data_IF_567237401250
#
_entry.id   IF_567237401250
#
_cell.length_a   1.000
_cell.length_b   1.000
_cell.length_c   1.000
_cell.angle_alpha   90.00
_cell.angle_beta   90.00
_cell.angle_gamma   90.00
#
_symmetry.space_group_name_H-M   'P 1'
#
loop_
_entity.id
_entity.type
_entity.pdbx_description
1 polymer ?
#
# COMPACT_ATOMS: atom_id res chain seq x y z
N UNK A 1 -3.25 10.70 -18.66
CA UNK A 1 -2.71 11.28 -16.98
C UNK A 1 -1.12 11.47 -17.34
N UNK A 2 -0.24 10.32 -17.15
CA UNK A 2 1.10 10.22 -17.09
C UNK A 2 1.86 11.32 -18.46
N UNK A 3 1.38 11.45 -19.35
CA UNK A 3 1.67 11.92 -20.73
C UNK A 3 1.70 13.62 -20.38
N UNK A 4 0.97 14.48 -19.60
CA UNK A 4 0.98 15.73 -19.36
C UNK A 4 1.78 16.15 -18.22
N UNK A 5 2.35 14.97 -17.41
CA UNK A 5 3.57 15.42 -16.53
C UNK A 5 4.57 16.65 -16.65
N UNK A 6 5.08 16.75 -17.87
CA UNK A 6 6.12 17.40 -18.65
C UNK A 6 5.40 18.82 -18.57
N UNK A 7 4.37 18.84 -18.98
CA UNK A 7 3.85 20.17 -19.44
C UNK A 7 3.44 20.78 -17.74
N UNK A 8 2.66 19.69 -17.16
CA UNK A 8 2.38 20.37 -15.74
C UNK A 8 3.63 20.85 -15.03
N UNK A 9 4.74 20.31 -15.23
CA UNK A 9 5.77 20.70 -14.25
C UNK A 9 6.57 21.96 -15.17
N UNK A 10 6.54 22.08 -16.58
CA UNK A 10 6.83 23.46 -17.25
C UNK A 10 6.25 24.77 -17.10
N UNK A 11 4.21 24.11 -16.73
CA UNK A 11 4.14 25.35 -15.85
C UNK A 11 4.04 25.97 -14.62
N UNK A 12 4.50 25.39 -13.89
CA UNK A 12 4.99 25.71 -12.39
C UNK A 12 6.04 26.94 -12.41
N UNK A 13 6.47 26.82 -13.51
CA UNK A 13 7.63 28.16 -14.17
C UNK A 13 6.98 29.49 -14.40
N UNK A 14 5.77 29.20 -15.03
CA UNK A 14 5.15 30.20 -15.55
C UNK A 14 4.91 31.70 -14.70
N UNK A 15 4.25 31.22 -13.83
CA UNK A 15 3.63 32.17 -12.57
C UNK A 15 3.31 32.02 -11.24
N UNK A 16 3.00 32.08 -10.01
CA UNK A 16 3.18 32.42 -8.70
C UNK A 16 2.01 31.25 -8.96
N UNK A 17 0.59 32.25 -9.44
CA UNK A 17 -0.70 31.76 -9.61
C UNK A 17 -1.26 30.16 -10.12
N UNK A 18 -0.17 30.33 -11.32
CA UNK A 18 -0.56 29.01 -12.13
C UNK A 18 0.64 27.88 -11.37
N UNK A 19 1.51 28.21 -10.83
CA UNK A 19 1.90 27.21 -9.30
C UNK A 19 0.83 26.63 -8.71
N UNK A 20 0.39 28.04 -7.85
CA UNK A 20 -0.80 27.40 -6.71
C UNK A 20 -1.70 26.58 -7.48
N UNK A 21 -1.84 26.49 -8.79
CA UNK A 21 -3.28 26.05 -8.71
C UNK A 21 -2.59 24.69 -9.06
N UNK A 22 -1.47 24.07 -9.79
CA UNK A 22 -1.31 23.35 -10.34
C UNK A 22 -0.64 22.24 -9.03
N UNK A 23 0.21 22.58 -8.47
CA UNK A 23 0.72 21.89 -6.94
C UNK A 23 -0.17 21.22 -6.51
N UNK A 24 -1.42 21.36 -6.50
CA UNK A 24 -2.10 20.39 -5.49
C UNK A 24 -2.55 19.07 -6.66
N UNK A 25 -2.88 19.37 -7.41
CA UNK A 25 -2.70 18.47 -9.06
C UNK A 25 -1.36 17.64 -8.99
N UNK A 26 -0.21 18.02 -8.90
CA UNK A 26 0.77 17.07 -8.37
C UNK A 26 1.14 16.50 -7.94
N UNK A 27 0.88 17.05 -6.37
CA UNK A 27 1.40 16.59 -4.88
C UNK A 27 0.06 15.56 -4.14
N UNK A 28 -0.97 15.55 -5.29
CA UNK A 28 -2.08 14.50 -4.43
C UNK A 28 -1.93 13.38 -4.41
N UNK A 29 -0.87 12.85 -5.19
CA UNK A 29 -0.09 11.15 -5.28
C UNK A 29 1.00 11.56 -5.41
N UNK A 30 1.49 10.79 -4.39
CA UNK A 30 3.34 10.62 -4.34
C UNK A 30 3.82 9.34 -4.10
N UNK A 31 4.51 9.43 -5.11
CA UNK A 31 5.32 7.86 -5.08
C UNK A 31 6.95 7.51 -5.09
N UNK A 32 7.70 6.97 -3.53
CA UNK A 32 8.63 6.77 -3.23
C UNK A 32 8.93 5.44 -2.99
N UNK A 33 9.83 5.15 -4.43
CA UNK A 33 10.12 3.91 -4.80
C UNK A 33 11.64 3.73 -4.29
N UNK A 34 12.34 4.77 -3.40
CA UNK A 34 14.12 4.55 -3.17
C UNK A 34 13.87 4.93 -1.53
N UNK A 35 14.41 4.92 -1.19
CA UNK A 35 15.27 5.43 0.33
C UNK A 35 15.59 7.22 -0.11
N UNK A 36 16.49 6.93 -1.18
CA UNK A 36 16.78 8.71 -1.66
C UNK A 36 15.52 9.22 -2.14
N UNK A 37 14.82 8.51 -2.70
CA UNK A 37 13.02 9.20 -3.02
C UNK A 37 12.53 10.04 -1.76
N UNK A 38 12.73 9.28 -0.51
CA UNK A 38 11.97 9.36 0.59
C UNK A 38 12.54 10.48 1.30
N UNK A 39 14.02 10.52 1.40
CA UNK A 39 14.72 11.95 1.66
C UNK A 39 14.91 12.89 0.88
N UNK A 40 14.73 13.07 -0.40
CA UNK A 40 14.42 13.97 -1.40
C UNK A 40 13.27 14.59 -1.41
N UNK A 41 12.22 13.70 -1.20
CA UNK A 41 10.61 14.13 -0.78
C UNK A 41 10.69 14.80 0.49
N UNK A 42 11.04 14.10 1.51
CA UNK A 42 11.02 15.50 2.89
C UNK A 42 11.66 16.47 3.20
N UNK A 43 13.00 16.44 2.47
CA UNK A 43 13.75 17.94 2.31
C UNK A 43 12.94 18.92 1.27
N UNK A 44 12.36 18.23 0.52
CA UNK A 44 11.59 19.49 -0.67
C UNK A 44 10.38 19.81 0.52
N UNK A 45 9.41 19.09 1.25
CA UNK A 45 8.54 19.58 1.96
C UNK A 45 9.69 20.12 3.34
N UNK A 46 10.41 20.08 4.14
CA UNK A 46 11.33 21.57 5.00
C UNK A 46 11.59 22.27 4.42
N UNK A 47 12.07 22.38 3.03
CA UNK A 47 12.19 23.71 2.36
C UNK A 47 11.25 24.29 1.72
N UNK A 48 10.15 23.50 1.71
CA UNK A 48 8.71 24.43 1.14
C UNK A 48 8.32 25.01 2.68
N UNK A 49 8.84 25.76 3.20
CA UNK A 49 8.52 27.00 4.32
C UNK A 49 8.08 28.02 3.20
N UNK A 50 6.60 28.60 3.17
CA UNK A 50 5.86 29.46 2.68
C UNK A 50 6.00 30.58 3.01
N UNK A 51 5.57 32.13 2.57
CA UNK A 51 5.55 33.48 3.30
C UNK A 51 5.58 33.71 4.62
N UNK A 52 4.82 32.70 4.79
CA UNK A 52 4.64 32.58 6.43
C UNK A 52 5.35 31.18 6.70
N UNK A 53 6.40 31.16 7.80
CA UNK A 53 7.41 29.84 8.13
C UNK A 53 6.69 29.21 8.77
N UNK A 54 5.49 29.03 9.04
CA UNK A 54 4.32 28.03 10.19
C UNK A 54 3.49 27.31 9.20
N UNK A 55 3.66 27.24 8.33
CA UNK A 55 2.57 26.06 7.46
C UNK A 55 3.30 25.45 6.20
N UNK A 56 3.83 24.47 6.17
CA UNK A 56 4.30 23.94 5.20
C UNK A 56 3.19 23.64 3.74
N UNK A 57 3.28 24.47 2.20
CA UNK A 57 2.52 24.25 1.17
C UNK A 57 2.19 22.75 0.43
N UNK A 58 3.16 22.17 0.83
CA UNK A 58 3.40 20.72 0.05
C UNK A 58 2.66 19.69 0.87
N UNK A 59 3.08 19.25 2.32
CA UNK A 59 2.66 18.68 2.52
C UNK A 59 1.09 18.35 2.79
N UNK A 60 -0.09 19.26 3.32
CA UNK A 60 -1.22 19.41 3.35
C UNK A 60 -1.82 18.88 1.67
N UNK A 61 -1.26 19.10 0.72
CA UNK A 61 -1.79 18.24 -0.71
C UNK A 61 -1.41 16.70 -0.53
N UNK A 62 -0.97 16.42 0.06
CA UNK A 62 -0.86 14.70 -0.28
C UNK A 62 -1.90 13.67 0.31
N UNK A 63 -2.23 13.34 -0.51
CA UNK A 63 -3.74 12.53 -0.26
C UNK A 63 -3.66 11.01 -0.56
N UNK A 64 -2.44 10.28 -1.12
CA UNK A 64 -2.14 9.28 -1.52
C UNK A 64 -0.03 9.10 -1.77
N UNK A 65 -0.36 8.17 -0.80
CA UNK A 65 1.30 8.16 -0.35
C UNK A 65 1.74 6.81 -0.61
N UNK A 66 2.60 6.33 -1.57
CA UNK A 66 3.44 5.36 -1.50
C UNK A 66 4.66 5.32 -1.20
N UNK A 67 5.37 4.27 -0.79
CA UNK A 67 6.91 3.52 0.21
C UNK A 67 6.75 2.76 -0.18
N UNK A 68 7.97 2.35 -1.41
CA UNK A 68 8.72 0.93 -1.57
C UNK A 68 8.29 0.49 -3.11
N UNK A 69 8.75 -0.65 -3.49
CA UNK A 69 9.18 -0.88 -4.82
C UNK A 69 7.95 -1.09 -5.68
N UNK A 70 7.90 -0.69 -6.73
CA UNK A 70 6.67 -0.50 -7.91
C UNK A 70 6.99 -1.81 -8.75
N UNK A 71 8.72 -1.98 -8.86
CA UNK A 71 9.19 -3.16 -9.93
C UNK A 71 9.20 -4.42 -9.26
N UNK A 72 9.74 -5.53 -10.37
CA UNK A 72 10.15 -7.04 -9.80
C UNK A 72 11.68 -6.88 -9.13
N UNK A 73 11.03 -7.23 -7.63
CA UNK A 73 12.04 -7.27 -6.35
C UNK A 73 12.52 -8.93 -6.84
N UNK A 74 14.15 -8.90 -6.94
CA UNK A 74 15.12 -9.90 -7.15
C UNK A 74 14.89 -10.84 -6.05
N UNK A 75 13.88 -11.55 -5.87
CA UNK A 75 13.46 -12.14 -4.89
C UNK A 75 14.50 -13.67 -4.46
N UNK A 76 15.22 -13.37 -3.48
CA UNK A 76 16.29 -14.71 -3.58
C UNK A 76 15.27 -15.93 -3.44
N UNK A 77 16.45 -17.60 -4.83
CA UNK A 77 15.70 -18.37 -4.52
C UNK A 77 14.72 -18.04 -5.88
N UNK A 78 14.59 -17.53 -7.10
CA UNK A 78 13.99 -17.42 -7.75
C UNK A 78 15.09 -17.31 -9.41
N UNK A 79 15.36 -18.23 -10.09
CA UNK A 79 15.76 -18.56 -11.57
C UNK A 79 16.44 -17.15 -11.68
N UNK A 80 17.29 -16.81 -12.14
CA UNK A 80 18.07 -15.46 -12.52
C UNK A 80 17.94 -15.56 -14.09
N UNK A 81 16.76 -16.47 -14.77
CA UNK A 81 16.32 -16.49 -16.28
C UNK A 81 15.51 -15.61 -16.53
N UNK A 82 15.10 -14.80 -15.76
CA UNK A 82 14.16 -13.77 -16.23
C UNK A 82 14.20 -12.41 -15.66
N UNK A 83 15.20 -11.84 -15.33
CA UNK A 83 16.12 -10.88 -15.58
C UNK A 83 16.09 -10.40 -16.90
N UNK A 84 15.38 -9.57 -17.51
CA UNK A 84 15.04 -8.50 -18.47
C UNK A 84 15.50 -7.73 -18.38
N UNK A 85 16.86 -7.33 -19.42
CA UNK A 85 17.50 -6.14 -19.12
C UNK A 85 16.50 -4.73 -19.19
N UNK A 86 15.69 -4.41 -18.34
CA UNK A 86 14.92 -3.13 -18.16
C UNK A 86 15.29 -2.45 -17.21
N UNK A 87 16.55 -1.74 -17.24
CA UNK A 87 17.18 -0.66 -16.47
C UNK A 87 16.62 0.39 -15.92
N UNK A 88 15.26 0.50 -15.71
CA UNK A 88 14.08 1.01 -15.24
C UNK A 88 13.79 0.98 -13.67
N UNK A 89 13.87 -0.29 -12.89
CA UNK A 89 13.22 -0.52 -11.40
C UNK A 89 14.33 -0.98 -10.33
N UNK A 90 15.44 0.12 -10.47
CA UNK A 90 16.18 0.03 -9.21
C UNK A 90 15.64 0.29 -7.73
N UNK A 91 14.78 0.14 -7.26
CA UNK A 91 14.57 0.15 -5.80
C UNK A 91 15.52 -0.65 -5.24
N UNK A 92 16.65 -1.20 -5.15
CA UNK A 92 17.56 -1.94 -4.76
C UNK A 92 17.74 -2.01 -3.59
N UNK A 93 17.51 -0.63 -2.60
CA UNK A 93 17.50 -0.58 -1.34
C UNK A 93 16.42 -0.56 -0.49
N UNK A 94 15.27 -0.58 -0.75
CA UNK A 94 14.43 -0.81 -0.44
C UNK A 94 13.29 -2.21 -0.77
N UNK A 95 14.55 -3.08 -0.57
CA UNK A 95 14.25 -4.44 -0.68
C UNK A 95 13.72 -5.38 1.33
N UNK A 96 13.10 -6.70 0.86
CA UNK A 96 12.98 -7.21 2.12
C UNK A 96 14.14 -7.15 2.73
N UNK A 97 13.99 -6.98 4.09
CA UNK A 97 15.05 -6.57 5.12
C UNK A 97 15.97 -5.30 4.98
N UNK A 98 16.00 -4.67 4.57
CA UNK A 98 16.64 -3.40 3.64
C UNK A 98 17.03 -2.60 5.30
N UNK A 99 17.82 -2.12 5.49
CA UNK A 99 18.19 -1.36 6.60
C UNK A 99 18.45 -0.23 6.11
N UNK A 100 18.20 0.58 4.82
CA UNK A 100 18.01 1.51 4.39
C UNK A 100 17.13 3.02 4.44
N UNK A 101 15.80 2.04 4.78
CA UNK A 101 14.40 3.02 5.42
C UNK A 101 14.88 3.93 6.38
N UNK A 102 14.26 5.31 5.73
CA UNK A 102 15.25 6.28 6.54
C UNK A 102 13.77 6.80 7.19
N UNK A 103 13.86 5.72 8.33
CA UNK A 103 12.73 6.19 9.54
C UNK A 103 12.41 7.02 10.48
N UNK A 104 13.10 7.80 10.35
CA UNK A 104 13.05 9.22 10.99
C UNK A 104 12.14 10.18 10.11
N UNK A 105 12.80 10.29 8.44
CA UNK A 105 12.19 10.80 7.25
C UNK A 105 11.04 10.76 7.53
N UNK A 106 10.48 9.35 7.11
CA UNK A 106 9.36 8.76 6.91
C UNK A 106 8.05 9.21 8.08
N UNK A 107 8.70 9.27 9.16
CA UNK A 107 7.93 9.71 10.54
C UNK A 107 7.62 11.33 10.51
N UNK A 108 8.58 12.04 10.07
CA UNK A 108 8.37 13.47 9.14
C UNK A 108 7.43 13.96 8.90
N UNK A 109 7.24 12.97 7.55
CA UNK A 109 6.51 13.38 6.39
C UNK A 109 4.65 12.95 6.89
N UNK A 110 4.84 11.44 7.34
CA UNK A 110 3.54 10.94 7.58
C UNK A 110 2.93 11.91 8.94
N UNK A 111 3.70 13.11 9.50
CA UNK A 111 3.58 13.52 10.54
C UNK A 111 3.01 14.60 10.00
N UNK A 112 3.41 15.33 8.74
CA UNK A 112 3.28 17.04 8.12
C UNK A 112 2.33 16.62 6.83
N UNK A 113 2.06 15.07 6.61
CA UNK A 113 0.78 14.94 5.50
C UNK A 113 -0.77 14.58 6.21
N UNK A 114 -1.20 16.02 6.37
CA UNK A 114 -2.17 15.78 7.70
C UNK A 114 -3.87 15.74 7.07
N UNK A 115 -3.18 15.65 5.52
CA UNK A 115 -4.54 15.09 4.38
C UNK A 115 -4.61 14.18 4.04
N UNK A 116 -3.83 13.30 4.44
CA UNK A 116 -3.30 11.71 3.82
C UNK A 116 -4.41 10.26 4.03
N UNK A 117 -5.07 10.04 3.24
CA UNK A 117 -6.30 9.20 2.87
C UNK A 117 -5.79 7.79 2.42
N UNK A 118 -5.00 7.53 1.60
CA UNK A 118 -4.51 6.27 1.18
C UNK A 118 -2.59 6.44 1.47
N UNK A 119 -2.53 4.96 2.29
CA UNK A 119 -0.78 4.76 2.55
C UNK A 119 -0.52 3.86 2.26
N UNK A 120 0.61 3.27 1.81
CA UNK A 120 1.07 2.12 1.08
C UNK A 120 2.43 2.17 1.72
N UNK A 121 2.86 1.11 2.52
CA UNK A 121 4.21 1.24 2.81
C UNK A 121 4.95 -0.33 3.01
N UNK A 122 5.38 -0.64 1.53
CA UNK A 122 6.24 -2.19 1.44
C UNK A 122 7.43 -2.66 1.60
N UNK A 123 7.35 -3.55 1.97
CA UNK A 123 9.14 -3.61 2.75
C UNK A 123 9.66 -3.56 3.95
N UNK A 124 8.67 -3.13 4.37
CA UNK A 124 9.27 -1.76 5.74
C UNK A 124 9.90 -3.43 6.68
N UNK A 125 10.63 -3.01 6.95
CA UNK A 125 11.42 -4.37 8.46
C UNK A 125 10.32 -4.29 9.66
N UNK A 126 9.59 -5.17 10.27
CA UNK A 126 8.79 -5.71 11.25
C UNK A 126 9.05 -4.57 12.55
N UNK A 127 10.54 -4.42 12.99
CA UNK A 127 10.68 -3.77 14.01
C UNK A 127 10.32 -2.10 13.46
N UNK A 128 10.46 -1.59 12.45
CA UNK A 128 10.58 -0.63 11.71
C UNK A 128 8.59 -0.13 11.76
N UNK A 129 8.47 -0.76 12.14
CA UNK A 129 6.33 -0.07 12.00
C UNK A 129 5.80 1.03 13.08
N UNK A 130 6.32 0.03 14.54
CA UNK A 130 6.39 0.49 15.67
C UNK A 130 6.55 1.89 15.88
N UNK A 131 7.31 2.73 14.74
CA UNK A 131 7.92 3.83 14.74
C UNK A 131 6.93 4.55 13.87
N UNK A 132 6.31 4.31 13.56
CA UNK A 132 5.45 5.12 12.49
C UNK A 132 3.59 4.74 12.93
N UNK A 133 3.05 4.17 13.43
CA UNK A 133 2.14 3.90 13.71
C UNK A 133 1.70 5.23 14.79
N UNK A 134 2.23 5.62 15.42
CA UNK A 134 1.86 7.08 16.23
C UNK A 134 2.01 8.04 15.75
N UNK A 135 2.19 8.08 14.28
CA UNK A 135 1.95 9.63 13.68
C UNK A 135 1.11 9.32 11.83
N UNK A 136 0.39 8.08 12.03
CA UNK A 136 -0.44 7.57 10.85
C UNK A 136 -1.63 9.16 11.29
N UNK A 137 -2.02 10.11 10.14
CA UNK A 137 -3.15 10.89 10.58
C UNK A 137 -4.59 10.49 10.12
N UNK A 138 -5.56 11.49 10.91
CA UNK A 138 -6.80 10.67 11.40
C UNK A 138 -7.35 10.50 10.52
N UNK A 139 -7.11 11.09 9.11
CA UNK A 139 -7.81 11.11 7.91
C UNK A 139 -7.44 9.96 6.80
N UNK A 140 -6.45 9.19 7.57
CA UNK A 140 -5.93 7.98 6.81
C UNK A 140 -7.35 6.96 6.97
N UNK A 141 -7.63 6.47 5.16
CA UNK A 141 -9.00 5.63 4.76
C UNK A 141 -8.62 4.35 3.96
N UNK A 142 -7.26 4.29 3.68
CA UNK A 142 -6.73 3.16 2.90
C UNK A 142 -5.89 2.69 3.41
N UNK A 143 -4.91 1.64 3.73
CA UNK A 143 -3.60 0.91 4.60
C UNK A 143 -3.17 0.03 3.57
N UNK A 144 -2.35 -0.13 2.83
CA UNK A 144 -1.43 -1.20 2.38
C UNK A 144 -0.08 -1.55 3.08
N UNK A 145 0.01 -2.86 3.62
CA UNK A 145 1.24 -3.08 4.12
C UNK A 145 1.43 -4.44 3.36
N UNK A 146 2.64 -5.02 3.66
CA UNK A 146 3.37 -6.22 3.40
C UNK A 146 4.81 -5.92 2.33
N UNK A 147 4.85 -7.01 1.84
CA UNK A 147 5.00 -9.07 2.16
C UNK A 147 5.58 -8.81 3.84
N UNK A 148 6.19 -8.15 4.67
CA UNK A 148 6.19 -8.01 5.69
C UNK A 148 6.29 -7.09 6.41
N UNK A 149 5.37 -6.78 8.00
CA UNK A 149 4.93 -6.19 8.53
C UNK A 149 5.34 -6.68 10.14
N UNK A 150 5.74 -5.39 10.76
CA UNK A 150 5.21 -6.03 11.95
C UNK A 150 4.01 -5.97 12.79
N UNK A 151 3.47 -5.95 13.73
CA UNK A 151 2.17 -6.37 14.58
C UNK A 151 1.43 -4.95 14.11
N UNK A 152 0.50 -5.33 13.91
CA UNK A 152 -0.94 -4.29 13.04
C UNK A 152 -1.87 -4.26 14.07
N UNK A 153 -1.67 -3.20 14.99
CA UNK A 153 -2.28 -2.68 16.14
C UNK A 153 -2.48 -1.70 15.81
N UNK A 154 -4.67 -1.77 16.06
CA UNK A 154 -5.43 -0.83 15.18
C UNK A 154 -5.39 0.39 16.65
N UNK A 155 -5.11 -0.13 17.87
CA UNK A 155 -5.23 0.44 19.05
C UNK A 155 -3.83 1.69 19.16
N UNK A 156 -2.73 1.02 18.24
CA UNK A 156 -1.55 2.17 18.64
C UNK A 156 -1.84 3.32 18.03
N UNK A 157 -2.64 3.75 17.21
CA UNK A 157 -2.91 4.68 16.18
C UNK A 157 -3.04 5.36 17.07
N UNK A 158 -2.41 6.56 17.31
CA UNK A 158 -2.51 8.03 17.97
C UNK A 158 -4.05 8.65 17.84
N UNK A 159 -3.86 8.76 16.16
CA UNK A 159 -5.01 9.47 15.73
C UNK A 159 -6.12 8.75 15.72
N UNK A 160 -6.49 7.44 15.92
CA UNK A 160 -7.57 6.66 15.35
C UNK A 160 -8.07 6.85 13.94
N UNK A 161 -7.45 6.46 13.17
CA UNK A 161 -7.76 6.98 11.45
C UNK A 161 -8.70 5.95 11.19
N UNK A 162 -10.16 6.50 10.78
CA UNK A 162 -11.11 5.76 10.23
C UNK A 162 -10.60 4.73 9.23
N UNK A 163 -9.81 3.86 9.20
CA UNK A 163 -9.70 2.75 8.35
C UNK A 163 -10.20 2.13 7.80
N UNK A 164 -11.00 2.50 6.44
CA UNK A 164 -12.27 1.92 5.54
C UNK A 164 -11.81 0.59 4.39
N UNK A 165 -10.50 0.41 4.27
CA UNK A 165 -9.88 -0.54 3.30
C UNK A 165 -8.31 -0.91 4.00
N UNK A 166 -8.17 -2.23 4.46
CA UNK A 166 -6.71 -2.73 4.66
C UNK A 166 -6.31 -3.74 3.76
N UNK A 167 -5.71 -4.09 2.94
CA UNK A 167 -4.74 -4.59 2.45
C UNK A 167 -3.42 -5.34 2.77
N UNK A 168 -3.70 -6.27 3.05
CA UNK A 168 -2.46 -7.26 4.03
C UNK A 168 -1.54 -7.83 2.28
N UNK A 169 -0.73 -7.91 1.83
CA UNK A 169 0.31 -8.46 1.13
C UNK A 169 1.30 -9.42 1.60
N UNK A 170 0.68 -10.88 1.72
CA UNK A 170 2.14 -11.71 1.34
C UNK A 170 2.79 -11.75 2.77
N UNK A 171 1.52 -11.65 4.03
CA UNK A 171 2.22 -11.57 5.39
C UNK A 171 1.18 -12.20 6.46
N UNK A 172 1.92 -12.51 7.40
CA UNK A 172 1.25 -13.32 8.51
C UNK A 172 0.77 -12.53 9.39
N UNK A 173 -0.38 -12.16 9.85
CA UNK A 173 -0.88 -11.42 10.65
C UNK A 173 -1.60 -12.44 11.59
N UNK A 174 -1.31 -12.18 13.28
CA UNK A 174 -1.65 -12.67 14.17
C UNK A 174 -3.56 -12.74 14.01
N UNK A 175 -4.49 -14.11 14.75
CA UNK A 175 -5.75 -14.27 15.22
C UNK A 175 -5.93 -12.77 15.70
N UNK A 176 -5.42 -12.22 16.82
CA UNK A 176 -5.87 -11.17 17.59
C UNK A 176 -5.82 -9.69 16.68
N UNK A 177 -5.00 -9.29 15.04
CA UNK A 177 -4.62 -8.52 14.38
C UNK A 177 -6.08 -8.66 13.60
N UNK A 178 -6.20 -9.73 12.85
CA UNK A 178 -7.64 -10.22 12.66
C UNK A 178 -8.45 -9.63 12.81
N UNK A 179 -8.82 -10.31 14.03
CA UNK A 179 -9.89 -10.05 14.57
C UNK A 179 -10.07 -8.62 15.26
N UNK A 180 -9.47 -7.39 15.32
CA UNK A 180 -9.25 -6.33 15.75
C UNK A 180 -9.64 -5.69 14.32
N UNK A 181 -8.88 -5.95 13.11
CA UNK A 181 -9.58 -5.05 11.74
C UNK A 181 -10.83 -5.97 11.33
N UNK A 182 -11.08 -6.99 11.09
CA UNK A 182 -12.30 -7.50 11.21
C UNK A 182 -13.31 -6.80 11.78
N UNK A 183 -13.21 -6.55 12.88
CA UNK A 183 -14.62 -6.33 14.37
C UNK A 183 -14.31 -4.61 14.25
N UNK A 184 -13.24 -3.65 13.59
CA UNK A 184 -13.21 -2.32 13.49
C UNK A 184 -14.50 -1.92 12.91
N UNK A 185 -15.05 -0.65 14.22
CA UNK A 185 -16.30 -0.39 13.04
C UNK A 185 -16.13 0.65 12.13
N UNK A 186 -14.98 0.99 11.52
CA UNK A 186 -14.86 1.28 10.51
C UNK A 186 -14.33 0.65 8.90
N UNK A 187 -13.93 -0.40 9.43
CA UNK A 187 -13.55 -1.52 8.23
C UNK A 187 -14.49 -1.46 7.67
N UNK A 188 -14.41 -1.81 6.39
CA UNK A 188 -15.45 -2.51 5.32
C UNK A 188 -14.16 -3.24 4.13
N UNK A 189 -13.54 -2.57 3.78
CA UNK A 189 -12.65 -4.10 2.80
C UNK A 189 -11.66 -4.59 3.52
N UNK A 190 -11.54 -5.67 4.08
CA UNK A 190 -9.98 -6.34 4.11
C UNK A 190 -9.66 -7.23 3.24
N UNK A 191 -8.82 -6.88 2.67
CA UNK A 191 -8.30 -7.48 1.53
C UNK A 191 -6.48 -8.40 1.72
N UNK A 192 -6.45 -9.40 1.64
CA UNK A 192 -5.09 -10.61 1.99
C UNK A 192 -4.58 -10.71 0.78
N UNK A 193 -3.78 -10.57 0.27
CA UNK A 193 -3.20 -10.81 -1.35
C UNK A 193 -1.86 -11.71 -0.76
N UNK A 194 -1.82 -12.79 -1.46
CA UNK A 194 -0.68 -14.07 -1.35
C UNK A 194 0.05 -14.31 -2.03
N UNK A 195 1.14 -14.70 -2.24
CA UNK A 195 2.20 -14.47 -3.19
C UNK A 195 2.71 -16.06 -2.95
N UNK A 196 2.14 -16.72 -3.64
CA UNK A 196 2.62 -18.23 -3.21
C UNK A 196 3.14 -19.05 -1.91
N UNK A 197 2.49 -18.70 -1.09
CA UNK A 197 2.18 -19.21 0.12
C UNK A 197 1.22 -19.99 0.52
N UNK A 198 1.56 -21.18 0.60
CA UNK A 198 0.49 -22.37 0.75
C UNK A 198 -0.16 -22.09 2.64
N UNK A 199 0.91 -21.98 3.15
CA UNK A 199 0.39 -21.55 4.98
C UNK A 199 0.02 -20.47 4.83
N UNK A 200 0.88 -19.49 4.57
CA UNK A 200 0.03 -18.56 5.03
C UNK A 200 -1.72 -18.02 4.09
N UNK A 201 -2.03 -19.10 2.91
CA UNK A 201 -3.55 -18.95 2.61
C UNK A 201 -4.05 -19.50 3.90
N UNK A 202 -3.48 -21.23 4.02
CA UNK A 202 -4.32 -21.52 4.90
C UNK A 202 -4.33 -20.84 6.09
N UNK A 203 -3.86 -20.08 6.64
CA UNK A 203 -3.72 -19.59 8.13
C UNK A 203 -5.33 -18.51 7.41
N UNK A 204 -5.27 -17.89 6.43
CA UNK A 204 -6.57 -16.93 6.44
C UNK A 204 -7.58 -17.43 6.28
N UNK A 205 -7.32 -18.77 6.01
CA UNK A 205 -9.00 -19.99 6.39
C UNK A 205 -8.96 -19.77 7.56
N UNK A 206 -8.48 -20.25 7.92
CA UNK A 206 -8.53 -20.48 9.82
C UNK A 206 -9.20 -19.26 10.07
N UNK A 207 -9.15 -17.76 9.49
CA UNK A 207 -9.35 -16.67 10.32
C UNK A 207 -11.07 -16.33 10.08
N UNK A 208 -11.34 -16.78 8.80
CA UNK A 208 -12.73 -16.65 8.70
C UNK A 208 -14.09 -16.50 9.65
N UNK A 209 -13.97 -17.56 10.31
CA UNK A 209 -14.50 -17.49 11.32
C UNK A 209 -14.89 -16.27 11.96
N UNK A 210 -14.31 -15.28 12.14
CA UNK A 210 -13.76 -14.05 12.53
C UNK A 210 -15.35 -13.23 11.99
N UNK A 211 -15.42 -12.94 10.29
CA UNK A 211 -16.03 -12.57 9.66
C UNK A 211 -17.62 -12.44 10.28
N UNK A 212 -17.98 -13.63 10.32
CA UNK A 212 -19.32 -14.03 11.34
C UNK A 212 -19.97 -12.81 12.46
N UNK A 213 -19.23 -12.36 13.45
CA UNK A 213 -18.97 -11.73 14.23
C UNK A 213 -18.73 -9.98 14.13
N UNK A 214 -18.50 -9.45 12.41
CA UNK A 214 -18.33 -8.12 11.94
C UNK A 214 -19.74 -7.74 11.60
N UNK A 215 -20.15 -6.78 12.43
CA UNK A 215 -21.43 -5.96 11.37
C UNK A 215 -21.51 -4.59 10.79
N UNK A 216 -20.00 -4.67 10.81
CA UNK A 216 -19.17 -3.36 10.10
C UNK A 216 -18.45 -4.00 8.41
N UNK A 217 -18.09 -4.95 8.40
CA UNK A 217 -17.68 -5.75 7.63
C UNK A 217 -17.94 -5.80 6.27
N UNK A 218 -18.22 -5.34 4.94
CA UNK A 218 -18.85 -5.51 4.03
C UNK A 218 -18.17 -6.27 2.85
N UNK A 219 -16.73 -6.88 3.07
CA UNK A 219 -15.60 -7.34 2.23
C UNK A 219 -14.62 -8.08 2.54
N UNK A 220 -14.29 -9.22 3.12
CA UNK A 220 -12.89 -9.86 2.91
C UNK A 220 -12.70 -10.67 1.97
N UNK A 221 -11.69 -10.17 1.28
CA UNK A 221 -10.80 -10.68 0.43
C UNK A 221 -9.49 -11.72 0.52
N UNK A 222 -9.71 -12.41 -0.49
CA UNK A 222 -8.26 -13.57 0.00
C UNK A 222 -7.74 -13.37 -1.39
N UNK A 223 -6.83 -13.31 -2.00
CA UNK A 223 -6.58 -13.10 -3.25
C UNK A 223 -5.12 -13.84 -3.51
N UNK A 224 -5.21 -14.59 -4.59
CA UNK A 224 -4.02 -15.52 -4.49
C UNK A 224 -3.51 -15.37 -6.14
N UNK A 225 -1.98 -14.53 -6.07
CA UNK A 225 -1.45 -13.99 -7.16
C UNK A 225 -0.18 -15.24 -7.22
N UNK A 226 -0.42 -15.43 -8.93
CA UNK A 226 0.51 -15.77 -10.12
C UNK A 226 0.40 -17.24 -9.26
N UNK A 227 -0.85 -17.91 -9.17
CA UNK A 227 -0.54 -19.46 -8.75
C UNK A 227 -1.55 -19.80 -10.06
N UNK A 228 -2.24 -19.57 -10.71
CA UNK A 228 -3.11 -20.05 -11.76
C UNK A 228 -2.68 -21.16 -12.96
N UNK A 229 -2.98 -22.32 -13.61
CA UNK A 229 -2.51 -22.95 -13.98
C UNK A 229 -1.59 -24.27 -13.01
N UNK A 230 -1.22 -24.01 -11.63
CA UNK A 230 -0.73 -24.76 -11.00
C UNK A 230 -1.62 -25.71 -10.64
N UNK A 231 -1.76 -27.08 -10.75
CA UNK A 231 -2.68 -28.05 -10.49
C UNK A 231 -2.50 -28.57 -9.12
N UNK A 232 -1.45 -28.16 -8.29
CA UNK A 232 -1.08 -28.79 -7.13
C UNK A 232 -1.52 -27.38 -6.30
N UNK A 233 -1.47 -26.18 -6.53
CA UNK A 233 -2.36 -25.15 -6.09
C UNK A 233 -4.16 -25.25 -6.41
N UNK A 234 -4.56 -25.21 -7.45
CA UNK A 234 -5.71 -25.51 -7.14
C UNK A 234 -6.73 -26.66 -6.76
N UNK A 235 -6.09 -27.78 -6.65
CA UNK A 235 -6.45 -29.16 -5.65
C UNK A 235 -6.29 -28.32 -4.06
N UNK A 236 -5.25 -27.84 -3.71
CA UNK A 236 -5.11 -27.53 -2.30
C UNK A 236 -6.18 -26.14 -2.20
N UNK A 237 -6.38 -25.15 -2.39
CA UNK A 237 -7.36 -24.42 -2.42
C UNK A 237 -8.09 -25.25 -2.16
N UNK A 238 -9.13 -26.12 -3.42
CA UNK A 238 -10.46 -26.80 -3.25
C UNK A 238 -10.32 -27.67 -1.68
N UNK A 239 -9.55 -28.42 -1.42
CA UNK A 239 -9.37 -28.47 0.01
C UNK A 239 -9.89 -27.72 0.95
N UNK A 240 -9.23 -26.73 1.09
CA UNK A 240 -9.30 -25.42 1.83
C UNK A 240 -10.85 -24.78 1.59
N UNK A 241 -11.22 -24.73 0.95
CA UNK A 241 -12.91 -24.33 0.51
C UNK A 241 -13.43 -25.37 0.76
N UNK A 242 -13.43 -26.78 0.46
CA UNK A 242 -14.43 -27.63 1.12
C UNK A 242 -13.84 -27.87 3.28
N UNK A 243 -12.64 -27.69 3.26
CA UNK A 243 -12.65 -27.69 4.83
C UNK A 243 -13.08 -26.70 5.49
N UNK A 244 -13.25 -25.61 5.06
CA UNK A 244 -13.81 -24.03 5.43
C UNK A 244 -15.24 -23.75 4.88
N UNK A 245 -15.63 -24.59 3.74
CA UNK A 245 -17.29 -24.32 3.56
C UNK A 245 -18.17 -23.65 3.91
N UNK A 246 -18.43 -23.79 5.53
CA UNK A 246 -19.34 -22.87 6.39
C UNK A 246 -19.07 -21.36 6.15
N UNK A 247 -17.93 -20.86 6.18
CA UNK A 247 -17.09 -19.67 6.45
C UNK A 247 -16.97 -19.15 4.60
N UNK A 248 -16.86 -20.06 3.90
CA UNK A 248 -17.08 -19.73 2.44
C UNK A 248 -18.08 -19.21 1.94
N UNK A 249 -19.20 -19.50 2.50
CA UNK A 249 -20.61 -19.21 2.37
C UNK A 249 -21.12 -17.78 2.22
N UNK A 250 -20.20 -17.41 2.98
CA UNK A 250 -20.74 -15.86 3.68
C UNK A 250 -20.50 -15.11 2.93
N UNK A 251 -21.38 -14.20 2.20
CA UNK A 251 -21.40 -13.98 0.78
C UNK A 251 -20.26 -12.51 1.26
N UNK A 252 -19.91 -12.13 2.06
CA UNK A 252 -18.86 -11.22 2.21
C UNK A 252 -17.12 -11.60 1.67
N UNK A 253 -17.01 -12.60 2.21
CA UNK A 253 -15.65 -13.53 1.73
C UNK A 253 -15.66 -13.51 0.40
N UNK A 254 -14.53 -13.60 -0.53
CA UNK A 254 -14.74 -13.54 -1.11
C UNK A 254 -12.94 -14.46 -1.75
N UNK A 255 -12.89 -14.91 -2.75
CA UNK A 255 -11.43 -15.77 -3.39
C UNK A 255 -11.29 -16.01 -4.23
N UNK A 256 -10.38 -14.69 -5.08
CA UNK A 256 -9.88 -14.48 -5.98
C UNK A 256 -8.91 -15.06 -6.48
N UNK A 257 -8.76 -15.31 -7.41
CA UNK A 257 -6.98 -16.03 -8.45
C UNK A 257 -6.62 -15.10 -9.61
N UNK A 258 -5.66 -14.58 -9.38
CA UNK A 258 -4.90 -13.18 -10.47
C UNK A 258 -3.83 -13.98 -10.71
N UNK A 259 -4.44 -14.25 -12.48
CA UNK A 259 -2.84 -14.50 -13.21
C UNK A 259 -2.10 -14.02 -13.67
N UNK A 260 -2.49 -12.71 -13.32
CA UNK A 260 -1.69 -11.02 -14.14
C UNK A 260 -0.23 -11.25 -13.75
N UNK A 261 -0.32 -11.74 -12.10
CA UNK A 261 1.27 -11.48 -11.60
C UNK A 261 2.55 -12.65 -12.03
N UNK A 262 1.62 -13.15 -12.44
CA UNK A 262 2.95 -14.09 -13.29
C UNK A 262 3.56 -13.49 -14.08
N UNK A 263 3.13 -12.20 -14.86
CA UNK A 263 3.71 -12.00 -16.40
C UNK A 263 4.30 -10.41 -15.92
N UNK A 264 3.61 -9.67 -15.10
CA UNK A 264 3.95 -8.19 -14.89
C UNK A 264 4.86 -7.89 -13.50
N UNK A 265 4.65 -9.33 -12.76
CA UNK A 265 5.81 -8.98 -11.49
C UNK A 265 4.72 -8.51 -10.28
N UNK A 266 4.66 -9.30 -8.96
CA UNK A 266 3.08 -8.64 -8.24
C UNK A 266 3.54 -7.63 -7.81
N UNK A 267 4.50 -6.66 -7.26
CA UNK A 267 4.64 -5.20 -7.01
C UNK A 267 3.90 -4.25 -8.01
N UNK A 268 4.02 -4.59 -8.83
CA UNK A 268 3.38 -4.13 -10.22
C UNK A 268 2.13 -3.87 -10.31
N UNK A 269 1.59 -5.39 -10.21
CA UNK A 269 -0.21 -5.69 -9.97
C UNK A 269 -0.48 -4.89 -8.85
N UNK A 270 0.22 -4.82 -7.69
CA UNK A 270 -0.39 -4.15 -6.58
C UNK A 270 -0.45 -3.06 -6.46
N UNK A 271 1.02 -2.22 -7.13
CA UNK A 271 0.65 -0.71 -7.34
C UNK A 271 -0.42 -0.64 -8.26
N UNK A 272 -0.54 -1.25 -9.56
CA UNK A 272 -1.70 -1.03 -10.34
C UNK A 272 -2.80 -0.76 -9.66
N UNK A 273 -3.09 -1.60 -8.87
CA UNK A 273 -4.27 -2.09 -8.06
C UNK A 273 -4.67 -0.83 -6.74
N UNK A 274 -3.70 -0.59 -6.15
CA UNK A 274 -3.62 0.88 -5.31
C UNK A 274 -3.59 2.15 -6.53
N UNK A 275 -3.49 1.88 -7.58
CA UNK A 275 -3.31 3.33 -8.40
C UNK A 275 -4.77 3.48 -8.99
N UNK A 276 -5.54 2.57 -9.36
CA UNK A 276 -7.23 2.08 -9.42
C UNK A 276 -8.16 2.42 -8.41
N UNK A 277 -7.77 2.33 -7.04
CA UNK A 277 -8.48 2.64 -5.53
C UNK A 277 -8.25 3.87 -5.22
N UNK A 278 -6.99 4.59 -5.62
CA UNK A 278 -6.90 5.86 -5.59
C UNK A 278 -7.71 6.82 -6.17
N UNK A 279 -7.27 6.43 -7.53
CA UNK A 279 -8.54 6.97 -8.75
C UNK A 279 -9.90 7.06 -8.69
N UNK A 280 -10.25 5.77 -8.39
CA UNK A 280 -12.11 5.73 -8.18
C UNK A 280 -12.48 6.55 -6.80
N UNK A 281 -11.62 6.93 -5.40
CA UNK A 281 -12.12 7.69 -4.57
C UNK A 281 -11.75 9.28 -4.82
N UNK A 282 -11.68 9.75 -6.15
CA UNK A 282 -11.56 10.68 -6.58
C UNK A 282 -12.46 11.27 -7.68
N UNK A 283 -13.45 12.14 -7.66
CA UNK A 283 -14.57 12.22 -8.74
C UNK A 283 -13.51 12.65 -9.90
N UNK A 284 -13.20 11.95 -11.08
CA UNK A 284 -12.86 12.40 -12.09
C UNK A 284 -11.80 13.49 -12.32
N UNK A 285 -10.85 13.96 -11.44
CA UNK A 285 -10.30 14.84 -11.21
C UNK A 285 -8.86 14.99 -11.97
N UNK A 286 -8.20 15.16 -12.77
CA UNK A 286 -6.79 14.90 -13.77
C UNK A 286 -5.64 14.56 -12.41
N UNK A 287 -5.36 13.87 -11.81
CA UNK A 287 -4.68 13.27 -10.46
C UNK A 287 -3.59 12.71 -11.16
N UNK A 288 -2.13 13.69 -10.87
CA UNK A 288 -0.88 13.08 -11.52
C UNK A 288 0.24 12.43 -10.21
N UNK A 289 0.82 11.52 -10.87
CA UNK A 289 1.31 10.71 -10.06
C UNK A 289 3.03 11.53 -10.66
N UNK A 290 3.43 11.52 -8.95
CA UNK A 290 4.82 12.10 -9.16
C UNK A 290 5.35 11.26 -8.56
N UNK A 291 7.05 10.69 -9.30
CA UNK A 291 7.66 9.95 -8.63
C UNK A 291 9.16 10.99 -8.93
N UNK A 292 9.33 10.68 -7.43
CA UNK A 292 10.53 11.00 -6.98
C UNK A 292 11.85 10.00 -7.40
N UNK A 293 12.71 10.46 -8.40
CA UNK A 293 13.60 9.19 -8.43
C UNK A 293 15.25 10.00 -7.77
#
# INVERSE_FOLDING_TARGET
AAQDYPTAVSLLLVCKEVRLWILPVLYTTVVLTSSNAIIRFFRGLMQDAGPNPTSPILAPLVRHLWMGPIGRSPTPGFPKAFEVNDGYWSSADLQLYSTSWPITMMHQILSSCTSLRSLAILNLGQNNWSHLEGVIPTTLESLWLGPIHGPLILKNFRHHPRLRTITSIDTYMRDDEVKDIVLSPHCRVFRRAYIRSPQAVEYAFQQLPCVAQSSTLEEMRIELHGIAGDDAWEARLKQLEEKYLPFCLDKRVKIVVRPEAQTQGIFRTIFRDWQLETLSSESMVNSYIVYFV
#
